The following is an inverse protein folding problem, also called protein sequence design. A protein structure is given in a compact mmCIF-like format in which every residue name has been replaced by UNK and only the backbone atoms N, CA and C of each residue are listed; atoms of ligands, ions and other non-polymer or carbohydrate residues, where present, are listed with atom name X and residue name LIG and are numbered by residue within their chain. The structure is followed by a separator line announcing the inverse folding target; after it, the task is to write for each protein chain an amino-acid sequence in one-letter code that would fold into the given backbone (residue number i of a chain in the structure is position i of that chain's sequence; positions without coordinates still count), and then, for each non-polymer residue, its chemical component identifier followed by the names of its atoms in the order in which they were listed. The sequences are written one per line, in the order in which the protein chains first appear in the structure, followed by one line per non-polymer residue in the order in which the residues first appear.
data_IF_706659968712
#
_entry.id   IF_706659968712
#
_cell.length_a   1.000
_cell.length_b   1.000
_cell.length_c   1.000
_cell.angle_alpha   90.00
_cell.angle_beta   90.00
_cell.angle_gamma   90.00
#
_symmetry.space_group_name_H-M   'P 1'
#
loop_
_entity.id
_entity.type
_entity.pdbx_description
1 polymer ?
#
# COMPACT_ATOMS: atom_id res chain seq x y z
N UNK A 1 -16.51 -3.28 11.24
CA UNK A 1 -15.47 -2.88 10.49
C UNK A 1 -15.25 -2.90 9.56
N UNK A 2 -15.38 -2.62 7.93
CA UNK A 2 -15.56 -2.87 6.45
C UNK A 2 -14.29 -3.74 6.59
N UNK A 3 -13.42 -3.41 6.73
CA UNK A 3 -12.05 -4.05 6.57
C UNK A 3 -11.97 -5.56 6.96
N UNK A 4 -12.40 -5.92 7.89
CA UNK A 4 -12.14 -7.02 8.66
C UNK A 4 -13.50 -8.01 7.68
N UNK A 5 -14.21 -7.29 8.15
CA UNK A 5 -15.18 -8.21 7.08
C UNK A 5 -14.96 -8.43 5.82
N UNK A 6 -14.58 -7.53 4.98
CA UNK A 6 -13.58 -8.02 3.93
C UNK A 6 -12.62 -9.24 3.80
N UNK A 7 -11.73 -9.03 4.89
CA UNK A 7 -10.66 -10.18 5.03
C UNK A 7 -11.31 -11.49 5.28
N UNK A 8 -12.58 -11.35 6.33
CA UNK A 8 -12.96 -12.81 6.58
C UNK A 8 -13.56 -13.60 6.07
N UNK A 9 -14.28 -12.53 4.62
CA UNK A 9 -15.03 -13.44 3.55
C UNK A 9 -13.86 -13.80 2.45
N UNK A 10 -12.99 -13.27 2.72
CA UNK A 10 -11.90 -13.78 1.91
C UNK A 10 -11.37 -15.02 2.08
N UNK A 11 -10.82 -15.07 3.23
CA UNK A 11 -10.42 -15.86 3.99
C UNK A 11 -10.96 -16.67 3.74
N UNK A 12 -12.62 -17.00 4.16
CA UNK A 12 -13.24 -18.01 3.98
C UNK A 12 -13.40 -18.40 2.53
N UNK A 13 -13.77 -17.60 1.50
CA UNK A 13 -13.41 -18.02 -0.05
C UNK A 13 -12.23 -18.81 0.13
N UNK A 14 -10.93 -18.71 0.19
CA UNK A 14 -9.76 -19.25 -0.13
C UNK A 14 -9.68 -20.43 0.62
N UNK A 15 -10.54 -20.96 1.98
CA UNK A 15 -10.32 -21.82 2.76
C UNK A 15 -11.42 -22.95 1.85
N UNK A 16 -12.57 -22.20 1.38
CA UNK A 16 -13.36 -23.28 0.66
C UNK A 16 -12.87 -23.85 -1.07
N UNK A 17 -12.23 -23.01 -1.38
CA UNK A 17 -11.77 -23.02 -2.96
C UNK A 17 -10.59 -23.83 -2.70
N UNK A 18 -9.91 -23.80 -1.64
CA UNK A 18 -8.63 -24.64 -1.56
C UNK A 18 -9.01 -26.18 -1.50
N UNK A 19 -10.29 -26.49 -0.78
CA UNK A 19 -11.05 -27.91 -1.33
C UNK A 19 -11.32 -28.52 -2.29
N UNK A 20 -11.05 -27.49 -3.58
CA UNK A 20 -11.53 -27.88 -4.40
C UNK A 20 -9.88 -28.23 -5.49
N UNK A 21 -9.60 -29.15 -6.47
CA UNK A 21 -8.86 -29.12 -7.11
C UNK A 21 -8.73 -28.03 -8.58
N UNK A 22 -9.43 -27.19 -8.44
CA UNK A 22 -8.66 -26.30 -9.81
C UNK A 22 -8.36 -25.02 -8.89
N UNK A 23 -7.87 -24.20 -10.00
CA UNK A 23 -7.29 -22.54 -9.44
C UNK A 23 -8.31 -21.78 -8.81
N UNK A 24 -8.35 -20.87 -8.32
CA UNK A 24 -8.75 -19.89 -8.64
C UNK A 24 -8.29 -18.37 -8.45
N UNK A 25 -8.91 -17.23 -8.18
CA UNK A 25 -8.63 -16.23 -8.22
C UNK A 25 -9.33 -15.07 -7.32
N UNK A 26 -8.89 -13.87 -6.50
CA UNK A 26 -9.09 -13.61 -5.70
C UNK A 26 -8.77 -12.22 -6.23
N UNK A 27 -9.64 -11.36 -5.74
CA UNK A 27 -9.25 -9.77 -6.03
C UNK A 27 -9.83 -9.21 -4.93
N UNK A 28 -9.33 -8.13 -3.74
CA UNK A 28 -9.90 -7.60 -2.76
C UNK A 28 -9.72 -6.43 -2.48
N UNK A 29 -10.49 -6.01 -3.42
CA UNK A 29 -10.63 -3.89 -3.13
C UNK A 29 -11.16 -3.68 -2.18
N UNK A 30 -10.21 -2.81 -0.80
CA UNK A 30 -10.41 -2.45 0.20
C UNK A 30 -10.98 -0.88 -0.14
N UNK A 31 -12.19 0.09 0.68
CA UNK A 31 -12.27 1.15 1.08
C UNK A 31 -10.90 1.90 1.57
N UNK A 32 -10.40 1.51 2.21
CA UNK A 32 -9.23 2.49 2.75
C UNK A 32 -7.60 2.48 2.11
N UNK A 33 -7.07 3.57 2.20
CA UNK A 33 -7.33 4.56 3.59
C UNK A 33 -7.98 5.79 2.87
N UNK A 34 -9.49 5.34 2.22
CA UNK A 34 -10.40 6.85 1.74
C UNK A 34 -10.65 7.41 2.84
N UNK A 35 -10.98 8.49 2.56
CA UNK A 35 -11.92 9.28 3.70
C UNK A 35 -13.31 8.72 4.02
N UNK A 36 -13.75 8.74 5.28
CA UNK A 36 -13.08 10.17 6.17
C UNK A 36 -11.69 9.55 6.87
N UNK A 37 -10.86 8.08 6.65
CA UNK A 37 -10.17 7.12 7.04
C UNK A 37 -9.87 7.49 8.74
N UNK A 38 -11.20 6.58 9.07
CA UNK A 38 -11.13 6.44 10.58
C UNK A 38 -10.34 5.02 10.85
N UNK A 39 -9.03 5.17 11.29
CA UNK A 39 -8.82 3.27 12.32
C UNK A 39 -9.81 3.04 12.96
N UNK A 40 -9.75 1.46 13.28
CA UNK A 40 -10.39 0.37 13.40
C UNK A 40 -10.43 0.85 14.74
N UNK A 41 -11.48 0.42 15.74
CA UNK A 41 -11.23 1.19 17.08
C UNK A 41 -10.08 0.04 17.71
N UNK A 42 -9.46 -1.11 17.72
CA UNK A 42 -8.34 -1.61 17.86
C UNK A 42 -6.93 -1.25 17.15
N UNK A 43 -6.92 -0.70 16.76
CA UNK A 43 -5.79 0.60 16.19
C UNK A 43 -6.25 1.95 16.42
N UNK A 44 -6.67 2.62 16.79
CA UNK A 44 -6.96 3.36 17.08
C UNK A 44 -6.12 4.06 18.37
N UNK A 45 -5.62 3.57 19.01
CA UNK A 45 -5.00 3.98 20.22
C UNK A 45 -3.15 4.17 19.73
N UNK A 46 -2.92 2.95 18.54
CA UNK A 46 -1.44 2.95 18.14
C UNK A 46 -1.83 4.06 16.84
N UNK A 47 -2.31 4.09 16.36
CA UNK A 47 -2.78 5.60 15.20
C UNK A 47 -2.41 7.16 15.64
N UNK A 48 -3.33 7.04 16.86
CA UNK A 48 -3.18 8.56 18.20
C UNK A 48 -1.61 8.78 18.59
N UNK A 49 -1.09 7.67 18.65
CA UNK A 49 0.48 7.60 19.29
C UNK A 49 1.36 7.74 18.41
N UNK A 50 1.45 7.36 16.83
CA UNK A 50 1.91 7.77 15.77
C UNK A 50 2.60 9.36 15.56
N UNK A 51 3.98 9.03 15.84
CA UNK A 51 4.25 10.57 15.77
C UNK A 51 5.13 10.75 14.37
N UNK A 52 4.38 10.96 13.32
CA UNK A 52 4.04 11.01 12.01
C UNK A 52 3.84 12.00 11.63
N UNK A 53 4.47 12.82 10.17
CA UNK A 53 3.89 13.71 9.63
C UNK A 53 3.81 13.23 8.14
N UNK A 54 3.16 14.04 7.16
CA UNK A 54 3.05 14.07 5.79
C UNK A 54 4.04 14.08 5.15
N UNK A 55 4.75 13.96 4.37
CA UNK A 55 6.18 13.88 3.69
C UNK A 55 6.40 15.46 3.13
N UNK A 56 7.24 15.64 3.72
CA UNK A 56 7.96 17.22 3.29
C UNK A 56 8.80 16.82 2.51
N UNK A 57 8.28 16.16 0.93
CA UNK A 57 8.68 16.18 -0.50
C UNK A 57 9.49 17.81 -0.51
N UNK A 58 10.40 18.05 -2.05
CA UNK A 58 10.53 19.28 -2.49
C UNK A 58 9.48 19.90 -3.12
N UNK A 59 8.12 19.38 -3.34
CA UNK A 59 7.05 20.19 -4.00
C UNK A 59 6.27 20.56 -2.90
N UNK A 60 6.57 20.17 -1.55
CA UNK A 60 5.58 20.62 -0.48
C UNK A 60 4.75 21.86 -0.44
N UNK A 61 4.15 22.18 -0.17
CA UNK A 61 3.66 23.60 -0.35
C UNK A 61 4.36 24.50 -1.21
N UNK A 62 4.55 23.90 -1.76
CA UNK A 62 5.40 24.72 -3.41
C UNK A 62 4.51 25.35 -4.00
N UNK A 63 4.76 26.57 -4.40
CA UNK A 63 3.67 26.82 -6.06
C UNK A 63 3.69 26.05 -7.24
N UNK A 64 3.21 25.62 -8.35
CA UNK A 64 3.05 24.78 -8.96
C UNK A 64 3.34 26.02 -10.14
N UNK A 65 4.12 27.22 -10.31
CA UNK A 65 3.96 28.43 -11.31
C UNK A 65 3.55 27.97 -13.03
N UNK A 66 4.49 26.83 -13.27
CA UNK A 66 4.56 26.11 -14.90
C UNK A 66 3.74 25.37 -15.25
N UNK A 67 2.57 25.43 -14.14
CA UNK A 67 1.77 23.92 -14.35
C UNK A 67 0.62 24.73 -15.07
N UNK A 68 -0.46 23.92 -15.32
CA UNK A 68 -1.81 24.55 -15.69
C UNK A 68 -2.60 25.36 -14.40
N UNK A 69 -3.75 26.06 -14.51
CA UNK A 69 -4.19 27.07 -13.56
C UNK A 69 -4.46 26.40 -12.02
N UNK A 70 -5.49 25.11 -12.59
CA UNK A 70 -6.08 24.14 -11.47
C UNK A 70 -4.67 24.25 -10.28
N UNK A 71 -3.19 24.13 -10.56
CA UNK A 71 -2.00 23.76 -9.33
C UNK A 71 -1.69 24.90 -10.44
N UNK A 72 -1.65 26.09 -10.45
CA UNK A 72 -0.59 27.45 -10.50
C UNK A 72 -1.25 28.25 -9.42
N UNK A 73 -2.44 28.19 -9.28
CA UNK A 73 -3.61 29.19 -8.33
C UNK A 73 -3.35 28.65 -6.61
N UNK A 74 -3.47 27.41 -6.55
CA UNK A 74 -3.24 27.06 -5.12
C UNK A 74 -2.28 27.71 -3.76
N UNK A 75 -3.57 28.87 -3.04
CA UNK A 75 -2.66 29.31 -2.09
C UNK A 75 -1.75 28.80 -0.91
N UNK A 76 -1.04 29.37 -0.13
CA UNK A 76 -0.06 28.76 0.19
C UNK A 76 -1.25 27.88 1.72
N UNK A 77 -0.04 26.69 2.09
CA UNK A 77 -0.83 26.08 3.22
C UNK A 77 -0.82 26.48 4.45
N UNK A 78 -1.61 27.30 5.39
CA UNK A 78 -1.34 27.73 6.37
C UNK A 78 -0.52 26.56 7.62
N UNK A 79 0.01 26.81 8.80
CA UNK A 79 0.25 25.98 9.50
C UNK A 79 -0.39 25.05 10.31
N UNK A 80 -1.77 25.87 10.26
CA UNK A 80 -3.03 25.21 11.13
C UNK A 80 -3.49 23.78 9.93
N UNK A 81 -3.59 24.09 8.40
CA UNK A 81 -3.67 23.00 7.78
C UNK A 81 -2.76 21.85 7.68
N UNK A 82 -1.02 22.43 7.20
CA UNK A 82 -1.10 21.91 7.48
C UNK A 82 -0.32 20.72 8.62
N UNK A 83 -1.07 21.02 9.56
CA UNK A 83 -1.55 20.19 10.94
C UNK A 83 -2.70 19.00 10.87
N UNK A 84 -3.47 19.91 10.35
CA UNK A 84 -4.41 18.65 9.95
C UNK A 84 -4.09 17.93 8.57
N UNK A 85 -3.54 18.12 7.83
CA UNK A 85 -2.37 17.11 7.20
C UNK A 85 -1.91 15.90 7.57
N UNK A 86 -0.83 16.32 8.45
CA UNK A 86 -0.74 15.36 9.29
C UNK A 86 -1.42 14.84 10.02
N UNK A 87 -2.30 15.62 10.84
CA UNK A 87 -3.48 14.07 11.68
C UNK A 87 -4.14 13.33 10.47
N UNK A 88 -4.44 13.77 9.29
CA UNK A 88 -4.93 12.95 8.23
C UNK A 88 -4.00 11.85 7.49
N UNK A 89 -2.69 12.34 7.77
CA UNK A 89 -1.43 11.03 7.66
C UNK A 89 -1.85 9.83 8.31
N UNK A 90 -1.65 10.12 9.75
CA UNK A 90 -1.12 9.23 10.91
C UNK A 90 -2.84 8.42 11.19
N UNK A 91 -4.04 8.77 10.57
CA UNK A 91 -5.56 8.36 10.31
C UNK A 91 -5.21 7.21 9.25
N UNK A 92 -4.84 7.60 8.07
CA UNK A 92 -4.44 7.04 7.13
C UNK A 92 -3.53 5.73 7.36
N UNK A 93 -2.51 5.73 8.42
CA UNK A 93 -1.76 4.91 8.55
C UNK A 93 -2.07 3.86 9.75
N UNK A 94 -3.56 4.35 10.65
CA UNK A 94 -4.19 3.95 11.15
C UNK A 94 -5.39 2.55 10.51
N UNK A 95 -5.44 2.85 9.66
CA UNK A 95 -6.38 1.90 8.29
C UNK A 95 -5.51 1.46 8.04
N UNK A 96 -4.44 2.05 7.35
CA UNK A 96 -3.53 0.85 6.90
C UNK A 96 -3.18 -0.70 7.67
N UNK A 97 -2.86 -0.06 9.08
CA UNK A 97 -2.68 -1.31 9.77
C UNK A 97 -3.64 -2.60 9.61
N UNK A 98 -5.22 -1.93 9.34
CA UNK A 98 -6.51 -2.96 9.31
C UNK A 98 -6.19 -3.66 7.88
N UNK A 99 -5.47 -2.99 6.91
CA UNK A 99 -5.23 -3.81 5.83
C UNK A 99 -3.98 -4.61 5.86
N UNK A 100 -3.00 -4.68 6.93
CA UNK A 100 -2.04 -5.56 7.03
C UNK A 100 -2.87 -6.77 8.12
N UNK A 101 -3.31 -6.35 8.29
CA UNK A 101 -4.22 -7.44 9.58
C UNK A 101 -4.83 -8.85 8.62
N UNK A 102 -5.58 -7.60 7.25
CA UNK A 102 -6.62 -8.26 6.08
C UNK A 102 -5.41 -9.05 5.26
N UNK A 103 -4.17 -8.58 4.78
CA UNK A 103 -2.79 -9.56 3.80
C UNK A 103 -2.00 -10.19 4.68
N UNK A 104 -2.07 -10.65 6.04
CA UNK A 104 -1.50 -11.69 7.01
C UNK A 104 -2.76 -12.40 7.04
N UNK A 105 -4.46 -11.79 7.21
CA UNK A 105 -4.97 -13.24 7.42
C UNK A 105 -5.29 -13.90 5.48
N UNK A 106 -4.81 -13.23 4.71
CA UNK A 106 -4.87 -14.15 3.44
C UNK A 106 -3.90 -15.26 3.38
N UNK A 107 -2.67 -14.21 3.38
CA UNK A 107 -1.09 -15.29 2.96
C UNK A 107 -1.50 -16.68 4.69
N UNK A 108 -2.21 -16.32 5.92
CA UNK A 108 -2.02 -17.62 6.52
C UNK A 108 -2.88 -18.13 6.22
N UNK A 109 -4.63 -18.47 5.11
CA UNK A 109 -5.00 -19.18 5.15
C UNK A 109 -4.95 -19.63 4.11
N UNK A 110 -3.44 -19.04 2.92
CA UNK A 110 -2.98 -19.90 1.83
C UNK A 110 -2.17 -20.77 2.38
N UNK A 111 -1.42 -20.24 3.69
CA UNK A 111 -0.19 -21.05 4.33
C UNK A 111 -1.30 -22.58 4.53
N UNK A 112 -1.92 -22.42 5.54
CA UNK A 112 -2.74 -23.72 6.50
C UNK A 112 -3.31 -24.21 5.12
N UNK A 113 -3.50 -23.62 4.04
CA UNK A 113 -4.14 -24.78 2.61
C UNK A 113 -2.95 -25.14 1.85
N UNK A 114 -1.85 -25.14 2.68
CA UNK A 114 -0.30 -25.40 1.96
C UNK A 114 -0.82 -25.05 -0.06
N UNK A 115 -0.58 -24.12 -0.14
CA UNK A 115 -0.74 -23.53 -1.39
C UNK A 115 0.25 -22.55 -1.81
N UNK A 116 1.11 -22.13 -0.68
CA UNK A 116 2.16 -21.19 -0.89
C UNK A 116 2.82 -21.05 -2.13
N UNK A 117 3.34 -22.06 -2.30
CA UNK A 117 4.53 -22.24 -3.72
C UNK A 117 3.48 -22.51 -4.83
N UNK A 118 2.45 -21.93 -4.78
CA UNK A 118 1.72 -22.05 -6.06
C UNK A 118 0.76 -21.05 -6.35
N UNK A 119 0.83 -20.05 -5.57
CA UNK A 119 0.24 -18.83 -5.06
C UNK A 119 0.97 -17.52 -5.43
N UNK A 120 0.10 -16.27 -6.02
CA UNK A 120 1.19 -15.14 -6.35
C UNK A 120 0.45 -14.31 -5.69
N UNK A 121 0.99 -13.49 -4.93
CA UNK A 121 0.29 -12.18 -3.83
C UNK A 121 0.82 -11.15 -5.23
N UNK A 122 -0.46 -10.42 -4.97
CA UNK A 122 0.13 -9.12 -6.03
C UNK A 122 -0.93 -7.73 -5.16
N UNK A 123 -0.05 -6.63 -4.75
CA UNK A 123 -0.61 -5.77 -3.84
C UNK A 123 -0.25 -4.54 -4.61
N UNK A 124 -1.50 -3.80 -4.96
CA UNK A 124 -1.45 -2.23 -5.61
C UNK A 124 -2.00 -1.30 -5.40
N UNK A 125 -2.12 -0.39 -6.16
CA UNK A 125 -3.02 1.29 -5.69
C UNK A 125 -3.58 1.32 -6.82
N UNK A 126 -4.54 1.79 -6.71
CA UNK A 126 -5.25 2.31 -7.93
C UNK A 126 -4.97 4.19 -8.37
N UNK A 127 -4.40 4.36 -7.57
CA UNK A 127 -3.94 5.62 -7.54
C UNK A 127 -2.76 6.48 -6.41
N UNK A 128 -2.37 7.36 -6.59
CA UNK A 128 -1.43 8.13 -5.45
C UNK A 128 -2.42 9.33 -4.98
N UNK A 129 -2.07 10.02 -3.74
CA UNK A 129 -2.48 11.00 -2.84
C UNK A 129 -1.61 12.48 -2.50
N UNK A 130 -2.59 13.46 -2.50
CA UNK A 130 -1.35 14.51 -2.33
C UNK A 130 -2.21 14.50 -0.90
N UNK A 131 -1.07 15.45 0.07
CA UNK A 131 -0.46 15.58 0.93
C UNK A 131 0.07 16.51 1.29
N UNK A 132 -0.10 17.53 0.57
CA UNK A 132 0.22 19.49 0.60
C UNK A 132 1.15 19.26 -0.70
N UNK A 133 1.28 18.27 -1.82
CA UNK A 133 2.39 18.50 -2.71
C UNK A 133 1.61 19.56 -3.43
N UNK A 134 2.24 20.42 -3.93
CA UNK A 134 1.52 21.96 -5.02
C UNK A 134 1.16 22.43 -4.22
N UNK A 135 0.94 22.86 -2.99
CA UNK A 135 -0.17 23.29 -1.70
C UNK A 135 -1.75 22.72 -2.30
N UNK A 136 -1.87 21.36 -2.88
CA UNK A 136 -3.10 20.70 -2.47
C UNK A 136 -2.87 19.79 -1.37
N UNK A 137 -3.76 20.14 -0.61
CA UNK A 137 -3.84 19.75 1.28
C UNK A 137 -4.33 18.41 1.24
N UNK A 138 -4.72 17.47 0.04
CA UNK A 138 -5.66 16.54 0.25
C UNK A 138 -6.37 16.43 -1.16
N UNK A 139 -6.83 15.43 -1.42
CA UNK A 139 -7.01 14.68 -2.45
C UNK A 139 -6.34 14.12 -3.52
N UNK A 140 -6.78 13.10 -4.92
CA UNK A 140 -6.28 12.86 -6.00
C UNK A 140 -6.47 13.77 -7.25
N UNK A 141 -6.29 14.96 -7.14
CA UNK A 141 -6.27 15.61 -8.32
C UNK A 141 -4.90 15.77 -8.90
N UNK A 142 -5.42 15.91 -10.25
CA UNK A 142 -4.11 15.65 -11.12
C UNK A 142 -2.92 16.50 -11.23
N UNK A 143 -1.73 16.51 -11.00
CA UNK A 143 -0.74 15.18 -11.23
C UNK A 143 -1.11 14.97 -10.21
N UNK A 144 -1.71 13.25 -9.99
CA UNK A 144 -1.32 12.07 -9.22
C UNK A 144 -0.14 11.93 -9.32
N UNK A 145 0.85 11.44 -8.72
CA UNK A 145 2.43 11.03 -9.20
C UNK A 145 1.80 9.64 -8.79
N UNK A 146 2.42 9.03 -9.99
CA UNK A 146 2.08 7.76 -10.47
C UNK A 146 2.34 7.20 -9.81
N UNK A 147 2.09 6.49 -8.41
CA UNK A 147 2.70 5.27 -7.76
C UNK A 147 2.89 4.19 -8.69
N UNK A 148 4.62 4.00 -9.01
CA UNK A 148 5.10 2.79 -8.92
C UNK A 148 4.52 1.90 -7.77
N UNK A 149 3.61 0.87 -7.49
CA UNK A 149 3.55 -0.14 -6.69
C UNK A 149 3.25 -1.53 -7.08
N UNK A 150 4.13 -1.94 -7.59
CA UNK A 150 3.86 -3.68 -8.24
C UNK A 150 4.94 -4.15 -7.46
N UNK A 151 4.50 -4.26 -6.15
CA UNK A 151 5.26 -6.07 -5.47
C UNK A 151 4.79 -7.08 -5.64
N UNK A 152 5.68 -7.73 -6.42
CA UNK A 152 5.79 -9.24 -6.23
C UNK A 152 6.48 -9.58 -5.01
N UNK A 153 5.70 -10.00 -3.82
CA UNK A 153 6.43 -10.56 -3.23
C UNK A 153 6.89 -12.44 -3.02
N UNK A 154 8.29 -12.49 -3.26
CA UNK A 154 8.89 -13.09 -3.68
C UNK A 154 8.75 -14.72 -2.59
N UNK A 155 8.21 -15.61 -3.52
CA UNK A 155 8.22 -16.96 -3.00
C UNK A 155 9.17 -17.45 -2.09
N UNK A 156 9.39 -17.26 -0.59
CA UNK A 156 10.63 -17.21 0.67
C UNK A 156 11.16 -18.77 -0.11
N UNK A 157 10.88 -19.32 -0.89
CA UNK A 157 12.30 -20.94 -1.38
C UNK A 157 12.37 -20.43 -2.65
N UNK A 158 11.94 -19.82 -3.37
CA UNK A 158 12.99 -19.27 -4.37
C UNK A 158 14.62 -18.59 -4.36
N UNK A 159 14.55 -18.70 -2.71
CA UNK A 159 15.94 -17.40 -2.35
C UNK A 159 16.61 -18.99 -1.79
N UNK A 160 16.28 -19.93 -1.77
CA UNK A 160 16.78 -21.00 -0.95
C UNK A 160 17.44 -22.05 -1.54
N UNK A 161 17.46 -22.35 -2.47
CA UNK A 161 17.67 -23.22 -3.40
C UNK A 161 19.26 -23.33 -4.24
N UNK A 162 20.20 -23.93 -3.81
CA UNK A 162 21.57 -23.36 -4.72
C UNK A 162 21.38 -24.46 -6.04
N UNK A 163 21.42 -23.86 -7.02
CA UNK A 163 21.41 -23.92 -8.58
C UNK A 163 20.51 -25.34 -9.46
N UNK A 164 19.11 -24.64 -9.09
CA UNK A 164 18.31 -25.19 -10.28
C UNK A 164 17.60 -23.57 -10.59
N UNK A 165 17.60 -23.44 -11.94
CA UNK A 165 16.99 -22.46 -12.99
C UNK A 165 15.56 -22.24 -12.86
N UNK A 166 16.02 -21.02 -12.31
CA UNK A 166 14.51 -20.07 -12.03
C UNK A 166 14.15 -18.92 -12.96
N UNK A 167 13.19 -19.84 -13.43
CA UNK A 167 12.56 -19.22 -15.33
C UNK A 167 12.16 -17.88 -14.51
N UNK A 168 11.94 -17.77 -13.20
CA UNK A 168 11.35 -16.28 -13.39
C UNK A 168 12.61 -14.94 -13.16
N UNK A 169 13.90 -15.26 -13.47
CA UNK A 169 15.05 -14.31 -13.75
C UNK A 169 15.04 -13.03 -14.46
N UNK A 170 13.84 -13.16 -15.56
CA UNK A 170 13.63 -11.68 -15.83
C UNK A 170 13.22 -10.66 -15.41
N UNK A 171 12.57 -10.66 -14.05
CA UNK A 171 12.18 -9.40 -12.92
C UNK A 171 12.99 -9.23 -11.98
N UNK A 172 14.30 -9.86 -11.83
CA UNK A 172 15.36 -9.67 -11.16
C UNK A 172 16.62 -9.14 -11.02
N UNK A 173 16.72 -9.07 -12.63
CA UNK A 173 18.12 -8.23 -13.18
C UNK A 173 17.72 -7.06 -13.69
N UNK A 174 16.82 -6.02 -13.97
CA UNK A 174 16.62 -4.80 -14.14
C UNK A 174 16.96 -3.87 -12.87
N UNK A 175 17.24 -4.20 -12.15
CA UNK A 175 17.37 -3.09 -10.67
C UNK A 175 18.75 -3.58 -9.81
N UNK A 176 19.66 -4.20 -10.66
CA UNK A 176 21.49 -4.14 -10.09
C UNK A 176 22.45 -2.62 -10.55
N UNK A 177 21.31 -1.86 -10.96
CA UNK A 177 22.37 -0.53 -10.75
C UNK A 177 22.45 0.47 -9.72
N UNK A 178 21.86 0.31 -9.02
CA UNK A 178 21.69 1.30 -7.89
C UNK A 178 22.21 0.95 -6.70
N UNK A 179 22.11 -0.16 -6.05
CA UNK A 179 22.38 -0.27 -4.87
C UNK A 179 24.02 -1.18 -4.74
N UNK A 180 25.03 -1.11 -4.95
CA UNK A 180 26.23 -1.52 -4.60
C UNK A 180 26.12 -1.29 -2.81
N UNK A 181 26.92 -2.86 -2.86
CA UNK A 181 27.14 -3.19 -1.17
C UNK A 181 26.35 -3.31 -0.04
N UNK A 182 25.57 -4.64 0.18
CA UNK A 182 25.36 -4.95 0.86
C UNK A 182 24.82 -6.80 1.22
N UNK A 183 26.09 -7.15 0.71
CA UNK A 183 25.70 -8.68 0.69
C UNK A 183 27.17 -9.34 0.74
N UNK A 184 27.89 -9.56 2.15
CA UNK A 184 28.64 -10.26 2.50
C UNK A 184 28.34 -11.25 3.61
#
# INVERSE_FOLDING_TARGET
YSHAQYGNRSVAFIKQAAKSAKPFFVFVGTPGPHLPSTPAPWHQSIANSLNISAPRSPNFNMLAADHFDLLSTHPILTPDLVGDIDHLMRNRWGVLMSIDDLVAGLHDAVEEAGLLDSTYFLFSSDHGYHLGQFRIPIEKMLPVSLLRVLRLLPCPRCCQAPQRRCCCCCCCCSTRRTYGSLCS
#
